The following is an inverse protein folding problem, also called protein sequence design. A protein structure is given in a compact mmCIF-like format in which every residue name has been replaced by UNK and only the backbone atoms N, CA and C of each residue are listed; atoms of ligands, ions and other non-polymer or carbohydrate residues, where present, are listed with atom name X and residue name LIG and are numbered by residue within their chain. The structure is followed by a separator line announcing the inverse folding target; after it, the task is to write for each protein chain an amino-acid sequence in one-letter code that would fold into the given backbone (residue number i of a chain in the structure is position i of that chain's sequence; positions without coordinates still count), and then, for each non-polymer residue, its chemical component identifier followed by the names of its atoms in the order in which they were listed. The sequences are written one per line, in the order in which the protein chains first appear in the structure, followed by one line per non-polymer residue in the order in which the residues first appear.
data_IF_330140926837
#
_entry.id   IF_330140926837
#
_cell.length_a   1.000
_cell.length_b   1.000
_cell.length_c   1.000
_cell.angle_alpha   90.00
_cell.angle_beta   90.00
_cell.angle_gamma   90.00
#
_symmetry.space_group_name_H-M   'P 1'
#
loop_
_entity.id
_entity.type
_entity.pdbx_description
1 polymer ?
#
# COMPACT_ATOMS: atom_id res chain seq x y z
N UNK A 1 4.24 21.00 -12.45
CA UNK A 1 3.68 20.62 -10.97
C UNK A 1 3.15 19.37 -10.86
N UNK A 2 3.54 18.26 -10.05
CA UNK A 2 2.72 16.75 -10.47
C UNK A 2 1.23 16.93 -9.13
N UNK A 3 0.28 16.93 -9.18
CA UNK A 3 -0.65 17.20 -8.20
C UNK A 3 0.29 16.47 -6.71
N UNK A 4 -0.13 17.56 -5.55
CA UNK A 4 0.79 16.80 -4.41
C UNK A 4 -0.57 16.08 -3.88
N UNK A 5 -1.70 16.13 -4.30
CA UNK A 5 -2.89 15.16 -3.82
C UNK A 5 -3.77 14.55 -5.05
N UNK A 6 -3.62 13.15 -4.68
CA UNK A 6 -4.75 12.81 -5.72
C UNK A 6 -5.64 12.07 -4.85
N UNK A 7 -6.78 12.30 -5.33
CA UNK A 7 -8.24 11.82 -4.26
C UNK A 7 -9.12 11.18 -5.27
N UNK A 8 -9.61 9.90 -5.38
CA UNK A 8 -10.20 8.81 -5.81
C UNK A 8 -11.57 8.51 -4.83
N UNK A 9 -12.51 8.54 -5.63
CA UNK A 9 -13.82 7.81 -4.82
C UNK A 9 -13.88 6.06 -4.83
N UNK A 10 -14.81 5.74 -5.11
CA UNK A 10 -14.83 4.44 -5.39
C UNK A 10 -13.96 4.32 -6.72
N UNK A 11 -13.07 3.11 -7.12
CA UNK A 11 -12.48 2.66 -7.75
C UNK A 11 -12.39 1.57 -7.83
N UNK A 12 -12.06 0.92 -9.24
CA UNK A 12 -11.97 -0.63 -9.40
C UNK A 12 -11.09 -0.89 -10.45
N UNK A 13 -9.85 -1.01 -10.05
CA UNK A 13 -8.08 -1.45 -10.77
C UNK A 13 -8.22 -2.59 -11.59
N UNK A 14 -7.33 -2.79 -12.57
CA UNK A 14 -7.60 -3.90 -13.29
C UNK A 14 -6.83 -5.14 -12.99
N UNK A 15 -7.20 -6.43 -13.11
CA UNK A 15 -6.88 -8.09 -12.91
C UNK A 15 -5.34 -8.14 -12.20
N UNK A 16 -3.95 -7.40 -13.03
CA UNK A 16 -3.01 -7.39 -12.45
C UNK A 16 -2.64 -6.05 -12.78
N UNK A 17 -1.65 -5.48 -11.76
CA UNK A 17 -0.60 -4.17 -11.89
C UNK A 17 0.84 -4.44 -11.59
N UNK A 18 1.81 -3.94 -12.79
CA UNK A 18 3.00 -4.11 -12.46
C UNK A 18 3.62 -2.70 -12.88
N UNK A 19 4.63 -2.00 -11.93
CA UNK A 19 4.85 -0.91 -11.46
C UNK A 19 6.43 -1.18 -10.88
N UNK A 20 7.43 -0.54 -12.16
CA UNK A 20 8.81 -0.35 -11.95
C UNK A 20 9.49 1.47 -12.22
N UNK A 21 9.78 1.84 -11.34
CA UNK A 21 10.30 2.96 -11.47
C UNK A 21 9.28 4.20 -11.02
N UNK A 22 8.65 3.94 -10.30
CA UNK A 22 7.37 4.95 -10.26
C UNK A 22 7.55 5.96 -9.30
N UNK A 23 7.10 7.27 -9.50
CA UNK A 23 6.96 8.07 -8.30
C UNK A 23 5.43 8.67 -8.07
N UNK A 24 4.41 8.26 -7.34
CA UNK A 24 3.67 9.00 -6.86
C UNK A 24 3.70 10.09 -6.35
N UNK A 25 2.56 10.91 -6.06
CA UNK A 25 1.91 12.04 -5.38
C UNK A 25 2.23 11.98 -3.89
N UNK A 26 2.59 12.64 -3.33
CA UNK A 26 2.88 13.26 -1.72
C UNK A 26 1.29 12.48 -0.93
N UNK A 27 0.66 12.52 -1.58
CA UNK A 27 -1.08 12.52 -1.02
C UNK A 27 -1.44 11.54 -1.71
N UNK A 28 -2.24 10.96 -1.33
CA UNK A 28 -3.03 9.48 -1.67
C UNK A 28 -4.66 9.41 -0.98
N UNK A 29 -5.53 9.75 -1.20
CA UNK A 29 -7.02 9.63 -0.89
C UNK A 29 -7.45 8.43 -1.30
N UNK A 30 -7.81 7.61 -0.93
CA UNK A 30 -8.98 6.16 -1.90
C UNK A 30 -9.71 5.88 -1.23
N UNK A 31 -11.41 6.11 -1.30
CA UNK A 31 -12.50 5.64 -1.09
C UNK A 31 -12.47 4.49 -1.52
N UNK A 32 -13.79 4.11 -1.29
CA UNK A 32 -14.00 2.05 -1.31
C UNK A 32 -13.45 1.85 -2.34
N UNK A 33 -12.17 1.02 -3.08
CA UNK A 33 -11.73 0.63 -3.68
C UNK A 33 -11.20 -0.66 -3.95
N UNK A 34 -11.16 -1.47 -4.96
CA UNK A 34 -11.33 -2.62 -5.10
C UNK A 34 -9.65 -2.78 -5.75
N UNK A 35 -8.58 -3.72 -5.56
CA UNK A 35 -7.45 -3.85 -6.41
C UNK A 35 -7.24 -5.15 -6.96
N UNK A 36 -6.41 -4.75 -8.17
CA UNK A 36 -5.89 -5.94 -8.65
C UNK A 36 -5.80 -7.23 -7.86
N UNK A 37 -5.78 -8.42 -8.62
CA UNK A 37 -5.76 -10.09 -8.07
C UNK A 37 -4.26 -10.19 -7.44
N UNK A 38 -3.44 -9.30 -8.43
CA UNK A 38 -1.90 -9.35 -8.39
C UNK A 38 -1.50 -7.89 -8.38
N UNK A 39 -0.17 -7.36 -7.41
CA UNK A 39 -0.01 -6.66 -7.46
C UNK A 39 1.77 -6.72 -7.13
N UNK A 40 2.48 -6.35 -8.54
CA UNK A 40 4.22 -6.36 -8.19
C UNK A 40 4.65 -5.34 -8.26
N UNK A 41 5.11 -4.94 -7.50
CA UNK A 41 5.87 -3.35 -7.30
C UNK A 41 7.22 -3.56 -6.88
N UNK A 42 8.30 -2.65 -8.14
CA UNK A 42 9.71 -2.85 -7.52
C UNK A 42 10.49 -1.70 -7.87
N UNK A 43 11.25 -0.96 -6.92
CA UNK A 43 12.22 0.31 -7.52
C UNK A 43 11.52 1.36 -7.45
N UNK A 44 10.11 1.47 -6.26
CA UNK A 44 9.55 2.55 -6.71
C UNK A 44 9.57 3.26 -5.59
N UNK A 45 8.94 4.73 -5.61
CA UNK A 45 8.43 6.09 -4.00
C UNK A 45 7.12 5.96 -4.15
N UNK A 46 6.48 4.99 -3.04
CA UNK A 46 4.74 5.51 -2.45
C UNK A 46 4.80 6.89 -1.92
N UNK A 47 3.79 7.39 -1.98
CA UNK A 47 3.68 9.05 -0.98
C UNK A 47 3.72 8.72 0.11
N UNK A 48 4.02 10.18 0.73
CA UNK A 48 4.33 10.22 2.07
C UNK A 48 2.96 10.08 3.18
N UNK A 49 1.72 9.92 2.74
CA UNK A 49 0.95 9.74 3.05
C UNK A 49 -0.25 9.23 2.48
N UNK A 50 -0.86 8.07 2.74
CA UNK A 50 -2.11 6.98 2.71
C UNK A 50 -2.83 6.83 3.53
N UNK A 51 -4.29 7.83 2.99
CA UNK A 51 -5.47 7.18 3.08
C UNK A 51 -6.46 5.84 2.47
N UNK A 52 -6.72 4.98 3.40
CA UNK A 52 -7.68 4.27 2.38
C UNK A 52 -8.85 3.52 2.94
N UNK A 53 -9.90 3.69 2.43
CA UNK A 53 -11.08 4.10 3.45
C UNK A 53 -12.15 2.49 2.85
N UNK A 54 -12.44 1.47 3.22
CA UNK A 54 -13.41 0.72 2.43
C UNK A 54 -12.94 -0.52 1.38
N UNK A 55 -11.28 -0.68 1.67
CA UNK A 55 -10.61 -1.26 0.31
C UNK A 55 -10.84 -2.62 0.22
N UNK A 56 -10.55 -3.34 -0.70
CA UNK A 56 -10.17 -4.84 -0.70
C UNK A 56 -8.68 -5.01 -1.62
N UNK A 57 -7.96 -5.50 -1.00
CA UNK A 57 -6.37 -5.24 -1.37
C UNK A 57 -6.18 -6.57 -2.62
N UNK A 58 -5.50 -6.93 -3.15
CA UNK A 58 -5.34 -7.86 -4.02
C UNK A 58 -5.02 -9.44 -3.31
N UNK A 59 -5.19 -10.64 -3.56
CA UNK A 59 -4.20 -11.69 -2.76
C UNK A 59 -3.18 -12.31 -2.76
N UNK A 60 -2.97 -11.89 -3.84
CA UNK A 60 -1.21 -11.70 -3.86
C UNK A 60 -0.37 -10.41 -3.52
N UNK A 61 0.42 -9.84 -2.85
CA UNK A 61 1.48 -8.83 -3.29
C UNK A 61 2.83 -8.84 -3.07
N UNK A 62 3.66 -8.90 -3.96
CA UNK A 62 5.08 -8.92 -4.11
C UNK A 62 5.94 -7.29 -4.15
N UNK A 63 6.59 -6.52 -3.15
CA UNK A 63 6.77 -5.49 -3.33
C UNK A 63 8.29 -5.71 -2.69
N UNK A 64 9.22 -4.60 -3.71
CA UNK A 64 10.51 -4.67 -3.89
C UNK A 64 11.52 -3.70 -3.98
N UNK A 65 12.41 -3.31 -2.92
CA UNK A 65 13.41 -1.98 -3.55
C UNK A 65 12.75 -0.60 -3.46
N UNK A 66 11.86 -0.75 -2.77
CA UNK A 66 10.52 0.74 -2.75
C UNK A 66 10.59 1.30 -1.17
N UNK A 67 10.51 2.67 -1.45
CA UNK A 67 9.87 2.90 -0.30
C UNK A 67 8.71 3.54 -0.27
N UNK A 68 8.02 3.23 1.10
CA UNK A 68 6.59 2.86 1.25
C UNK A 68 6.18 4.59 2.25
N UNK A 69 4.84 4.57 1.96
CA UNK A 69 4.50 5.84 2.94
C UNK A 69 5.27 6.20 4.37
N UNK A 70 5.15 7.04 4.79
CA UNK A 70 5.64 7.66 6.36
C UNK A 70 3.98 7.12 7.14
N UNK A 71 3.18 7.84 6.28
CA UNK A 71 2.16 7.59 7.33
C UNK A 71 0.86 6.69 6.41
N UNK A 72 0.16 6.00 7.01
CA UNK A 72 -0.61 4.95 6.41
C UNK A 72 -2.04 4.92 7.45
N UNK A 73 -2.79 5.59 6.61
CA UNK A 73 -4.40 5.02 7.46
C UNK A 73 -5.66 4.25 6.59
N UNK A 74 -5.50 3.56 7.32
CA UNK A 74 -6.52 2.15 7.19
C UNK A 74 -7.76 1.83 7.54
N UNK A 75 -9.09 2.14 6.88
CA UNK A 75 -10.24 1.61 7.62
C UNK A 75 -10.84 0.25 6.98
N UNK A 76 -11.80 -0.39 7.23
CA UNK A 76 -12.65 -0.77 6.32
C UNK A 76 -12.31 -1.55 5.79
N UNK A 77 -10.77 -2.36 6.04
CA UNK A 77 -10.03 -2.84 4.78
C UNK A 77 -9.99 -4.23 4.71
N UNK A 78 -10.11 -4.84 3.44
CA UNK A 78 -9.60 -6.60 3.98
C UNK A 78 -7.89 -6.66 3.07
N UNK A 79 -7.04 -7.20 3.71
CA UNK A 79 -5.64 -6.76 3.32
C UNK A 79 -5.72 -8.40 2.06
N UNK A 80 -4.80 -8.55 1.32
CA UNK A 80 -4.34 -10.10 0.91
C UNK A 80 -3.71 -11.20 2.01
N UNK A 81 -4.01 -12.78 1.67
CA UNK A 81 -3.76 -13.17 2.66
C UNK A 81 -2.22 -13.72 2.30
N UNK A 82 -1.19 -13.25 1.75
CA UNK A 82 0.00 -13.56 1.58
C UNK A 82 0.52 -11.95 0.85
N UNK A 83 1.48 -11.24 1.93
CA UNK A 83 2.68 -10.22 1.49
C UNK A 83 3.87 -10.39 1.37
N UNK A 84 4.54 -10.29 0.41
CA UNK A 84 6.00 -10.57 0.07
C UNK A 84 6.84 -9.20 0.26
N UNK A 85 7.79 -8.80 1.03
CA UNK A 85 8.08 -7.74 1.04
C UNK A 85 9.71 -7.77 1.14
N UNK A 86 10.62 -7.28 0.38
CA UNK A 86 12.03 -7.43 0.11
C UNK A 86 12.42 -5.86 0.18
N UNK A 87 14.00 -5.58 0.72
CA UNK A 87 15.20 -4.92 0.82
C UNK A 87 13.64 -3.36 0.99
N UNK A 88 12.82 -3.06 1.49
CA UNK A 88 12.16 -1.75 1.31
C UNK A 88 12.05 -0.95 2.73
N UNK A 89 11.62 0.46 2.71
CA UNK A 89 11.86 1.16 3.94
C UNK A 89 10.08 0.97 4.19
N UNK A 90 9.57 0.59 5.18
CA UNK A 90 8.11 0.51 5.77
C UNK A 90 7.47 2.24 6.86
N UNK A 91 6.38 1.88 6.80
CA UNK A 91 5.77 3.30 7.30
C UNK A 91 6.08 3.70 9.09
N UNK A 92 6.25 4.72 8.90
CA UNK A 92 6.85 5.12 10.79
C UNK A 92 5.17 4.59 11.76
N UNK A 93 4.06 5.31 10.92
CA UNK A 93 2.71 5.75 11.54
C UNK A 93 1.88 4.55 10.36
N UNK A 94 1.27 3.30 11.31
CA UNK A 94 -0.14 2.46 10.71
C UNK A 94 -1.58 2.94 11.56
N UNK A 95 -2.02 3.52 11.11
CA UNK A 95 -3.14 3.94 11.78
C UNK A 95 -4.45 2.89 11.58
N UNK A 96 -5.27 1.72 12.10
CA UNK A 96 -5.72 0.78 11.85
C UNK A 96 -7.39 0.62 12.30
N UNK A 97 -8.32 0.72 11.65
CA UNK A 97 -9.71 0.71 12.24
C UNK A 97 -9.83 -0.88 11.78
N UNK A 98 -10.97 -0.76 11.61
CA UNK A 98 -11.24 -2.03 11.30
C UNK A 98 -11.43 -2.78 10.30
N UNK A 99 -10.43 -3.83 10.12
CA UNK A 99 -9.82 -4.30 8.94
C UNK A 99 -9.34 -5.72 9.35
N UNK A 100 -9.33 -6.61 7.80
CA UNK A 100 -8.68 -7.91 8.20
C UNK A 100 -7.48 -8.00 7.47
N UNK A 101 -6.40 -8.21 8.27
CA UNK A 101 -4.88 -8.34 7.92
C UNK A 101 -4.57 -9.63 7.02
N UNK A 102 -3.11 -9.74 6.49
CA UNK A 102 -2.58 -10.83 5.86
C UNK A 102 -2.32 -11.78 7.20
N UNK A 103 -2.73 -13.19 6.75
CA UNK A 103 -2.05 -14.03 7.25
C UNK A 103 -0.87 -14.66 7.59
N UNK A 104 0.19 -14.08 6.50
CA UNK A 104 1.30 -14.38 6.00
C UNK A 104 1.91 -13.22 5.69
N UNK A 105 2.64 -12.71 6.36
CA UNK A 105 4.19 -11.44 6.29
C UNK A 105 5.21 -11.71 5.86
N UNK A 106 6.34 -12.29 4.61
CA UNK A 106 7.21 -12.51 4.39
C UNK A 106 8.05 -11.35 3.92
N UNK A 107 9.45 -11.09 5.06
CA UNK A 107 9.97 -9.58 5.11
C UNK A 107 11.55 -10.21 4.49
N UNK A 108 12.31 -9.56 3.98
CA UNK A 108 13.31 -9.87 3.37
C UNK A 108 14.48 -8.94 3.26
N UNK A 109 15.02 -8.42 4.03
CA UNK A 109 16.13 -7.55 4.16
C UNK A 109 15.49 -5.81 4.51
N UNK A 110 14.34 -6.31 4.54
CA UNK A 110 13.36 -4.77 5.28
C UNK A 110 13.93 -4.31 6.48
N UNK A 111 14.10 -2.73 6.48
CA UNK A 111 13.87 -2.03 8.27
C UNK A 111 12.38 -1.92 8.61
N UNK A 112 11.79 -2.78 9.28
CA UNK A 112 10.52 -2.52 10.21
C UNK A 112 10.95 -1.31 10.61
N UNK A 113 10.06 -0.22 10.83
CA UNK A 113 10.26 1.09 12.08
C UNK A 113 8.42 1.14 11.73
N UNK A 114 7.66 0.24 12.83
CA UNK A 114 5.85 0.16 13.01
C UNK A 114 5.89 1.04 14.62
N UNK A 115 5.63 2.26 15.02
CA UNK A 115 4.37 2.46 15.87
C UNK A 115 3.06 2.06 15.40
N UNK A 116 2.85 1.36 16.32
CA UNK A 116 1.31 0.56 16.10
C UNK A 116 0.63 1.93 17.18
N UNK A 117 -0.51 2.33 16.73
CA UNK A 117 -1.16 3.52 17.55
C UNK A 117 -3.07 3.04 17.11
#
# INVERSE_FOLDING_TARGET
MADEVVELGNSVFSEVVELGGSVFPEVVELGGSVFPELVVVDNSVFPEVVELGGSVFPEGMELSNSLFPEVVELSNSVFPDVVELGNSVFPEVVELGNSVFPEVVELGGCIPYVALK
#
